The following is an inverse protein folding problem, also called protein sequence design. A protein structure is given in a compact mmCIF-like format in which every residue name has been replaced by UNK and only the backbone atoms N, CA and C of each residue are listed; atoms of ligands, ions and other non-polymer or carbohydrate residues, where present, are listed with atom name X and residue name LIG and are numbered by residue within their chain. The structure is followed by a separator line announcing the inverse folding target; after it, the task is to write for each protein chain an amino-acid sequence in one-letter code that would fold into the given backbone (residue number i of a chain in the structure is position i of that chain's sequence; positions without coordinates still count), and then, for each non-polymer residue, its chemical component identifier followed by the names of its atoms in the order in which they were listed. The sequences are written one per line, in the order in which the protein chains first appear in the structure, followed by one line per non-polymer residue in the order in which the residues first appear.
data_IF_844155131412
#
_entry.id   IF_844155131412
#
_cell.length_a   1.000
_cell.length_b   1.000
_cell.length_c   1.000
_cell.angle_alpha   90.00
_cell.angle_beta   90.00
_cell.angle_gamma   90.00
#
_symmetry.space_group_name_H-M   'P 1'
#
loop_
_entity.id
_entity.type
_entity.pdbx_description
1 polymer ?
#
# COMPACT_ATOMS: atom_id res chain seq x y z
N UNK A 1 6.72 -23.36 6.03
CA UNK A 1 6.25 -22.43 5.24
C UNK A 1 6.36 -21.04 5.38
N UNK A 2 7.36 -20.37 4.24
CA UNK A 2 7.75 -18.92 4.59
C UNK A 2 6.45 -17.90 4.09
N UNK A 3 6.12 -17.43 5.68
CA UNK A 3 4.94 -16.65 5.40
C UNK A 3 4.97 -15.37 4.91
N UNK A 4 4.30 -14.71 3.61
CA UNK A 4 4.30 -13.70 2.99
C UNK A 4 3.37 -12.30 3.81
N UNK A 5 4.01 -11.70 3.98
CA UNK A 5 2.99 -10.20 4.19
C UNK A 5 2.06 -10.48 3.47
N UNK A 6 1.13 -9.56 3.94
CA UNK A 6 -0.29 -9.76 3.40
C UNK A 6 -0.38 -8.45 3.86
N UNK A 7 -1.22 -7.69 2.81
CA UNK A 7 -2.10 -6.27 3.34
C UNK A 7 -3.88 -6.70 3.03
N UNK A 8 -4.30 -6.69 4.76
CA UNK A 8 -5.54 -6.96 4.74
C UNK A 8 -6.34 -5.79 4.76
N UNK A 9 -6.97 -5.59 3.52
CA UNK A 9 -7.81 -4.26 3.08
C UNK A 9 -9.17 -3.79 4.34
N UNK A 10 -9.07 -2.68 4.98
CA UNK A 10 -10.46 -2.38 5.37
C UNK A 10 -11.37 -1.77 4.68
N UNK A 11 -11.08 -0.89 3.56
CA UNK A 11 -11.98 -0.55 2.69
C UNK A 11 -11.70 -2.02 1.42
N UNK A 12 -13.25 -2.27 1.00
CA UNK A 12 -13.26 -2.59 -0.17
C UNK A 12 -12.27 -2.69 -1.45
N UNK A 13 -11.45 -3.74 -1.91
CA UNK A 13 -10.98 -3.43 -3.04
C UNK A 13 -11.40 -2.61 -4.32
N UNK A 14 -11.23 -2.07 -5.49
CA UNK A 14 -11.60 -1.77 -6.85
C UNK A 14 -13.43 -1.00 -6.30
N UNK A 15 -13.49 -0.81 -5.26
CA UNK A 15 -14.88 -0.03 -5.03
C UNK A 15 -14.69 1.41 -4.78
N UNK A 16 -13.43 1.94 -5.21
CA UNK A 16 -13.21 3.23 -4.48
C UNK A 16 -13.49 4.12 -5.55
N UNK A 17 -13.75 5.68 -5.63
CA UNK A 17 -14.57 6.32 -6.46
C UNK A 17 -12.88 7.36 -6.37
N UNK A 18 -12.19 7.71 -7.56
CA UNK A 18 -11.16 9.04 -6.94
C UNK A 18 -11.54 10.14 -5.72
N UNK A 19 -10.48 10.35 -4.68
CA UNK A 19 -10.36 11.07 -3.80
C UNK A 19 -11.10 9.96 -2.43
N UNK A 20 -11.48 8.73 -2.54
CA UNK A 20 -11.48 8.06 -1.81
C UNK A 20 -10.69 7.61 -0.34
N UNK A 21 -10.65 7.62 0.35
CA UNK A 21 -9.13 6.73 1.61
C UNK A 21 -9.58 5.12 1.26
N UNK A 22 -8.51 4.28 0.44
CA UNK A 22 -8.15 3.16 1.14
C UNK A 22 -7.43 3.11 2.12
N UNK A 23 -8.08 2.19 3.28
CA UNK A 23 -7.09 1.53 4.28
C UNK A 23 -7.03 0.35 4.40
N UNK A 24 -5.64 -0.25 5.00
CA UNK A 24 -5.43 -1.64 5.08
C UNK A 24 -4.39 -1.79 6.19
N UNK A 25 -4.20 -2.81 6.46
CA UNK A 25 -3.27 -3.23 8.02
C UNK A 25 -2.74 -4.29 7.27
N UNK A 26 -1.47 -4.51 7.40
CA UNK A 26 -0.30 -5.15 6.91
C UNK A 26 0.16 -6.36 8.11
N UNK A 27 -0.10 -7.11 7.46
CA UNK A 27 -0.09 -8.72 8.28
C UNK A 27 1.57 -9.31 7.73
N UNK A 28 2.17 -10.14 9.00
CA UNK A 28 2.79 -11.09 8.59
C UNK A 28 2.33 -12.50 9.38
N UNK A 29 1.94 -13.54 8.64
CA UNK A 29 1.63 -14.79 9.36
C UNK A 29 0.00 -14.58 10.12
N UNK A 30 -1.18 -13.32 9.49
CA UNK A 30 -2.15 -13.22 10.42
C UNK A 30 -1.76 -12.32 11.48
N UNK A 31 -0.67 -11.75 11.56
CA UNK A 31 0.08 -11.04 13.14
C UNK A 31 -0.11 -9.31 12.22
N UNK A 32 -1.03 -8.18 12.94
CA UNK A 32 -0.11 -6.99 12.21
C UNK A 32 1.63 -6.67 12.18
N UNK A 33 1.79 -6.11 11.57
CA UNK A 33 3.17 -5.69 11.52
C UNK A 33 3.33 -4.03 11.75
N UNK A 34 3.84 -3.72 13.14
CA UNK A 34 4.11 -2.19 13.20
C UNK A 34 4.44 -1.44 12.36
N UNK A 35 4.48 -0.08 12.03
CA UNK A 35 5.73 0.43 11.72
C UNK A 35 6.01 0.36 10.26
N UNK A 36 5.57 -0.62 9.32
CA UNK A 36 5.81 -1.34 7.89
C UNK A 36 5.68 -0.62 7.10
N UNK A 37 6.75 -0.09 5.97
CA UNK A 37 6.97 0.46 5.39
C UNK A 37 5.95 0.02 3.95
N UNK A 38 5.40 1.08 3.46
CA UNK A 38 4.70 0.51 2.11
C UNK A 38 4.54 1.40 0.74
N UNK A 39 4.97 0.93 0.13
CA UNK A 39 5.14 1.26 -1.48
C UNK A 39 3.99 1.32 -2.06
N UNK A 40 3.72 2.65 -2.66
CA UNK A 40 2.60 2.50 -3.63
C UNK A 40 3.03 3.75 -4.92
N UNK A 41 2.19 3.21 -5.57
CA UNK A 41 2.70 3.03 -7.23
C UNK A 41 1.13 3.51 -8.22
N UNK A 42 1.23 4.05 -8.85
CA UNK A 42 0.31 4.27 -9.78
C UNK A 42 0.28 3.35 -11.32
N UNK A 43 -0.65 2.47 -12.15
CA UNK A 43 -0.58 2.18 -13.09
C UNK A 43 -0.28 3.38 -13.89
N UNK A 44 0.39 3.83 -14.70
CA UNK A 44 0.31 5.12 -15.45
C UNK A 44 0.15 5.08 -16.99
N UNK A 45 -1.30 4.83 -17.45
CA UNK A 45 -1.10 4.36 -18.72
C UNK A 45 -1.79 5.74 -19.50
N UNK A 46 -1.99 6.44 -18.66
CA UNK A 46 -2.52 7.82 -19.31
C UNK A 46 -1.42 8.72 -19.56
N UNK A 47 0.01 8.56 -19.18
CA UNK A 47 0.81 9.18 -19.44
C UNK A 47 0.96 10.45 -18.69
N UNK A 48 0.33 10.76 -17.30
CA UNK A 48 0.20 11.91 -16.33
C UNK A 48 2.03 11.61 -16.25
N UNK A 49 2.58 13.46 -15.73
CA UNK A 49 3.80 13.45 -15.32
C UNK A 49 4.13 13.55 -13.82
N UNK A 50 4.55 12.41 -13.67
CA UNK A 50 5.04 12.78 -12.48
C UNK A 50 5.68 14.55 -11.75
N UNK A 51 5.54 15.24 -10.52
CA UNK A 51 6.13 16.11 -10.17
C UNK A 51 8.00 16.17 -10.09
N UNK A 52 8.13 14.80 -9.74
CA UNK A 52 9.94 14.40 -9.14
C UNK A 52 9.12 12.48 -8.81
N UNK A 53 10.55 12.27 -8.71
CA UNK A 53 11.00 10.68 -8.27
C UNK A 53 9.87 10.24 -7.31
N UNK A 54 9.93 10.92 -6.29
CA UNK A 54 9.03 10.30 -4.91
C UNK A 54 6.98 10.19 -5.28
N UNK A 55 7.09 10.93 -6.50
CA UNK A 55 5.74 10.85 -6.77
C UNK A 55 5.29 9.46 -7.70
N UNK A 56 6.12 8.76 -8.01
CA UNK A 56 6.25 7.44 -9.25
C UNK A 56 6.58 6.42 -8.24
N UNK A 57 6.99 6.43 -6.91
CA UNK A 57 7.17 5.14 -5.78
C UNK A 57 6.85 6.03 -4.62
N UNK A 58 5.80 6.04 -4.10
CA UNK A 58 5.57 6.95 -2.97
C UNK A 58 5.77 5.47 -1.17
N UNK A 59 5.90 6.05 -0.66
CA UNK A 59 6.40 5.75 0.96
C UNK A 59 5.52 6.20 1.86
N UNK A 60 5.06 5.42 2.51
CA UNK A 60 4.04 5.05 3.63
C UNK A 60 4.45 4.33 4.99
N UNK A 61 3.96 4.68 6.29
CA UNK A 61 4.18 4.34 6.85
C UNK A 61 3.16 3.62 7.56
N UNK A 62 3.04 2.31 8.18
CA UNK A 62 1.96 1.95 8.87
C UNK A 62 1.63 2.35 10.64
N UNK A 63 0.85 2.68 11.08
CA UNK A 63 1.00 2.70 12.22
C UNK A 63 1.28 1.64 13.62
N UNK A 64 1.06 2.02 15.12
CA UNK A 64 1.76 0.75 15.70
C UNK A 64 0.52 -0.26 15.93
N UNK A 65 -0.45 -0.28 15.14
CA UNK A 65 -1.13 -1.46 14.22
C UNK A 65 -1.38 -2.10 13.26
N UNK A 66 -0.44 -1.86 12.82
CA UNK A 66 -0.41 -2.12 11.17
C UNK A 66 -0.80 -1.44 10.35
N UNK A 67 -1.85 -0.11 10.30
CA UNK A 67 -2.61 0.09 9.74
C UNK A 67 -2.52 1.31 8.83
N UNK A 68 -2.24 1.28 7.70
CA UNK A 68 -2.52 2.75 6.46
C UNK A 68 -3.27 2.85 5.71
N UNK A 69 -3.14 4.33 5.52
CA UNK A 69 -4.33 5.08 4.96
C UNK A 69 -3.57 5.86 3.69
N UNK A 70 -4.63 5.58 2.82
CA UNK A 70 -3.73 6.37 1.15
C UNK A 70 -5.21 7.16 0.49
N UNK A 71 -5.41 8.46 -0.06
CA UNK A 71 -6.24 8.85 -1.04
C UNK A 71 -5.34 8.86 -2.27
N UNK A 72 -6.43 8.01 -3.15
CA UNK A 72 -6.18 8.29 -4.66
C UNK A 72 -6.30 9.75 -5.77
N UNK A 73 -5.35 9.86 -5.58
CA UNK A 73 -5.36 11.58 -6.04
C UNK A 73 -5.99 11.62 -7.78
N UNK A 74 -5.84 10.32 -8.59
CA UNK A 74 -6.46 10.08 -10.05
C UNK A 74 -7.28 8.71 -10.01
N UNK A 75 -7.63 8.69 -10.71
CA UNK A 75 -8.49 7.41 -11.29
C UNK A 75 -7.46 6.88 -12.10
N UNK A 76 -8.09 5.24 -11.81
CA UNK A 76 -7.06 3.96 -12.44
C UNK A 76 -6.71 3.17 -11.49
N UNK A 77 -5.77 2.82 -11.48
CA UNK A 77 -5.28 1.50 -10.56
C UNK A 77 -3.93 1.20 -9.99
N UNK A 78 -4.19 1.26 -8.40
CA UNK A 78 -3.00 1.63 -7.48
C UNK A 78 -2.59 0.23 -6.91
N UNK A 79 -1.43 0.15 -7.17
CA UNK A 79 -0.67 -0.83 -6.49
C UNK A 79 0.18 -0.48 -5.13
N UNK A 80 -0.28 -1.27 -3.77
CA UNK A 80 0.72 -1.09 -2.87
C UNK A 80 2.00 -2.43 -2.48
N UNK A 81 2.42 -2.22 -1.86
CA UNK A 81 3.39 -3.40 -1.47
C UNK A 81 4.16 -3.16 -0.41
N UNK A 82 4.01 -3.81 1.07
CA UNK A 82 4.24 -3.75 2.48
C UNK A 82 5.72 -4.55 2.13
N UNK A 83 6.57 -3.64 2.63
CA UNK A 83 8.18 -4.08 2.60
C UNK A 83 8.19 -4.40 4.27
N UNK A 84 8.61 -5.88 4.49
CA UNK A 84 8.58 -6.48 5.37
C UNK A 84 9.39 -7.37 5.55
N UNK A 85 10.81 -7.71 6.33
CA UNK A 85 11.53 -8.77 6.21
C UNK A 85 11.28 -10.10 6.19
N UNK A 86 12.02 -10.61 5.04
CA UNK A 86 11.43 -12.07 4.44
C UNK A 86 11.83 -13.06 5.70
N UNK A 87 11.46 -14.10 5.79
CA UNK A 87 11.89 -15.21 6.71
C UNK A 87 13.48 -15.55 5.84
N UNK A 88 14.58 -15.49 6.97
CA UNK A 88 16.15 -16.03 6.68
C UNK A 88 15.54 -17.82 6.39
N UNK A 89 16.51 -18.60 5.18
CA UNK A 89 15.95 -19.64 4.59
C UNK A 89 17.16 -20.34 5.60
#
# INVERSE_FOLDING_TARGET
MAYRSEIQPLTRPTGLWTGNLFSGVVTKAGKPVPFAEIEVEYVNDSGIKAPNDAYITQVLKADVNGTFNYVMPASGWWGFAALVEGDSR
#
